data_IF_052979624937
#
_entry.id   IF_052979624937
#
_cell.length_a   1.000
_cell.length_b   1.000
_cell.length_c   1.000
_cell.angle_alpha   90.00
_cell.angle_beta   90.00
_cell.angle_gamma   90.00
#
_symmetry.space_group_name_H-M   'P 1'
#
loop_
_entity.id
_entity.type
_entity.pdbx_description
1 polymer ?
#
# COMPACT_ATOMS: atom_id res chain seq x y z
N UNK A 1 12.22 18.46 -0.64
CA UNK A 1 10.83 18.61 0.35
C UNK A 1 10.68 17.79 1.59
N UNK A 2 10.09 17.89 2.74
CA UNK A 2 10.26 17.32 3.78
C UNK A 2 8.36 17.63 3.91
N UNK A 3 8.23 16.26 4.11
CA UNK A 3 6.61 15.90 4.18
C UNK A 3 6.93 14.47 5.28
N UNK A 4 5.43 13.83 5.89
CA UNK A 4 4.99 13.36 6.80
C UNK A 4 4.82 11.77 5.42
N UNK A 5 5.05 10.51 5.26
CA UNK A 5 4.78 9.74 5.05
C UNK A 5 3.68 8.66 5.19
N UNK A 6 3.33 8.53 4.08
CA UNK A 6 1.50 8.05 5.05
C UNK A 6 1.00 6.61 4.39
N UNK A 7 1.66 6.64 3.61
CA UNK A 7 1.66 5.31 2.71
C UNK A 7 2.42 4.72 1.64
N UNK A 8 2.99 3.43 1.21
CA UNK A 8 3.81 3.15 -0.24
C UNK A 8 3.24 2.01 -0.72
N UNK A 9 2.87 1.87 -2.11
CA UNK A 9 2.90 0.84 -2.97
C UNK A 9 3.62 0.56 -4.49
N UNK A 10 3.72 -0.56 -4.71
CA UNK A 10 4.47 -0.61 -6.08
C UNK A 10 3.93 -0.42 -7.39
N UNK A 11 3.65 0.63 -8.42
CA UNK A 11 3.50 0.47 -9.89
C UNK A 11 3.69 -0.20 -11.00
N UNK A 12 3.53 -1.31 -10.46
CA UNK A 12 3.52 -3.12 -11.45
C UNK A 12 3.09 -2.49 -12.97
N UNK A 13 2.28 -1.75 -12.97
CA UNK A 13 1.44 -1.64 -14.74
C UNK A 13 1.99 -0.04 -15.19
N UNK A 14 2.94 0.51 -14.21
CA UNK A 14 3.33 1.86 -14.87
C UNK A 14 4.82 1.00 -15.98
N UNK A 15 4.93 1.88 -16.77
CA UNK A 15 6.27 1.81 -17.47
C UNK A 15 7.21 3.17 -17.81
N UNK A 16 7.98 2.98 -17.00
CA UNK A 16 8.76 2.00 -16.51
C UNK A 16 7.98 1.67 -14.64
N UNK A 17 7.89 0.26 -14.23
CA UNK A 17 7.31 0.35 -12.78
C UNK A 17 8.71 1.39 -11.68
N UNK A 18 7.90 1.64 -10.95
CA UNK A 18 7.94 2.22 -9.76
C UNK A 18 7.42 1.97 -8.50
N UNK A 19 8.33 2.41 -7.53
CA UNK A 19 7.55 2.61 -5.92
C UNK A 19 6.59 3.95 -6.34
N UNK A 20 5.45 4.00 -5.46
CA UNK A 20 4.85 5.06 -5.11
C UNK A 20 4.88 5.21 -3.67
N UNK A 21 4.68 6.56 -3.58
CA UNK A 21 4.84 6.95 -1.88
C UNK A 21 3.77 8.06 -2.00
N UNK A 22 2.82 8.33 -0.85
CA UNK A 22 1.90 9.38 -0.19
C UNK A 22 2.51 10.13 0.75
N UNK A 23 2.71 11.11 0.45
CA UNK A 23 3.05 12.03 1.98
C UNK A 23 2.12 13.49 2.16
N UNK A 24 2.26 13.41 2.96
CA UNK A 24 1.20 14.89 3.43
C UNK A 24 2.20 15.92 3.58
N UNK A 25 2.04 17.28 3.34
CA UNK A 25 2.73 18.31 3.35
C UNK A 25 1.73 19.86 2.96
N UNK A 26 1.73 20.62 4.76
CA UNK A 26 1.09 21.63 4.56
C UNK A 26 -0.47 21.43 4.33
N UNK A 27 -1.02 20.58 4.88
CA UNK A 27 -2.43 19.77 4.58
C UNK A 27 -2.65 19.17 3.35
N UNK A 28 -1.81 19.30 2.33
CA UNK A 28 -2.12 18.82 0.97
C UNK A 28 -1.34 17.39 0.87
N UNK A 29 -2.31 16.16 0.15
CA UNK A 29 -1.43 14.83 0.03
C UNK A 29 -0.66 14.83 -1.10
N UNK A 30 0.59 14.69 -1.14
CA UNK A 30 1.25 14.35 -2.65
C UNK A 30 1.65 13.32 -3.22
N UNK A 31 1.34 12.69 -4.10
CA UNK A 31 1.83 11.46 -4.72
C UNK A 31 3.45 11.63 -5.36
N UNK A 32 4.24 10.64 -4.90
CA UNK A 32 5.42 10.89 -4.78
C UNK A 32 6.22 9.64 -5.57
N UNK A 33 7.22 9.33 -6.93
CA UNK A 33 7.56 8.22 -7.45
C UNK A 33 9.09 8.11 -7.17
N UNK A 34 9.57 6.70 -7.44
CA UNK A 34 10.45 6.85 -7.68
C UNK A 34 11.38 5.16 -8.37
N UNK A 35 11.83 5.69 -9.23
CA UNK A 35 12.03 4.51 -10.66
C UNK A 35 13.19 3.68 -10.34
N UNK A 36 13.93 3.79 -9.16
CA UNK A 36 15.04 3.38 -8.96
C UNK A 36 15.59 2.34 -7.83
N UNK A 37 14.39 1.82 -7.60
CA UNK A 37 13.65 0.52 -6.34
C UNK A 37 14.07 -0.65 -7.41
N UNK A 38 15.11 -1.69 -6.80
CA UNK A 38 15.05 -2.74 -7.29
C UNK A 38 15.12 -3.91 -6.46
N UNK A 39 14.24 -4.61 -6.73
CA UNK A 39 13.93 -6.04 -6.03
C UNK A 39 14.79 -6.92 -6.26
N UNK A 40 15.47 -7.80 -4.57
CA UNK A 40 16.42 -8.77 -4.17
C UNK A 40 15.59 -9.88 -3.71
N UNK A 41 16.34 -11.00 -3.74
CA UNK A 41 16.21 -12.01 -2.58
C UNK A 41 17.79 -12.68 -2.00
N UNK A 42 18.01 -13.13 -1.07
CA UNK A 42 19.41 -13.96 -0.86
C UNK A 42 19.04 -15.53 -1.12
N UNK A 43 20.58 -16.08 -1.51
CA UNK A 43 20.68 -17.33 -1.77
C UNK A 43 21.76 -17.68 -1.12
N UNK A 44 21.92 -18.49 -0.06
CA UNK A 44 22.76 -19.35 0.65
C UNK A 44 23.86 -19.90 0.08
N UNK A 45 25.04 -20.70 0.49
CA UNK A 45 25.31 -22.04 -0.14
C UNK A 45 26.65 -22.21 0.49
N UNK A 46 27.86 -23.29 0.70
CA UNK A 46 28.70 -23.24 0.93
C UNK A 46 30.37 -22.71 0.69
N UNK A 47 29.66 -22.47 -0.92
CA UNK A 47 30.66 -21.77 -1.61
C UNK A 47 29.51 -20.51 -2.75
N UNK A 48 29.58 -19.49 -2.02
CA UNK A 48 28.97 -18.44 -2.24
C UNK A 48 29.36 -17.69 -3.53
N UNK A 49 30.93 -17.63 -3.96
CA UNK A 49 31.34 -17.39 -5.12
C UNK A 49 31.23 -17.79 -6.19
N UNK A 50 31.32 -19.50 -6.11
CA UNK A 50 30.98 -20.09 -7.34
C UNK A 50 29.65 -20.53 -7.68
N UNK A 51 28.27 -20.16 -6.51
CA UNK A 51 27.30 -20.02 -6.81
C UNK A 51 26.44 -19.10 -7.38
N UNK A 52 27.31 -17.79 -6.66
CA UNK A 52 27.24 -16.59 -7.83
C UNK A 52 27.47 -16.86 -9.55
N UNK A 53 28.18 -17.23 -9.92
CA UNK A 53 28.73 -17.07 -10.85
C UNK A 53 28.01 -18.40 -11.66
N UNK A 54 27.14 -19.10 -11.26
CA UNK A 54 26.19 -20.13 -11.65
C UNK A 54 24.75 -19.24 -12.13
N UNK A 55 24.86 -18.69 -11.35
CA UNK A 55 22.95 -17.90 -10.71
C UNK A 55 23.15 -17.04 -11.57
N UNK A 56 24.58 -16.29 -12.07
CA UNK A 56 24.22 -14.88 -12.96
C UNK A 56 23.69 -15.77 -14.59
N UNK A 57 23.97 -16.68 -14.75
CA UNK A 57 23.33 -17.56 -16.30
C UNK A 57 22.17 -17.62 -16.14
N UNK A 58 21.72 -17.95 -15.20
CA UNK A 58 20.39 -18.61 -14.85
C UNK A 58 19.42 -18.12 -15.56
N UNK A 59 18.62 -18.74 -16.16
CA UNK A 59 17.27 -18.50 -16.96
C UNK A 59 15.58 -19.28 -16.56
N UNK A 60 14.64 -18.52 -16.40
CA UNK A 60 14.08 -18.83 -15.89
C UNK A 60 12.22 -18.38 -17.04
N UNK A 61 11.54 -19.23 -17.09
CA UNK A 61 10.41 -18.45 -17.61
C UNK A 61 9.00 -17.97 -16.89
N UNK A 62 8.62 -16.85 -17.64
CA UNK A 62 7.60 -16.53 -16.72
C UNK A 62 6.41 -16.13 -17.62
N UNK A 63 4.62 -16.08 -17.41
CA UNK A 63 3.97 -15.92 -18.08
C UNK A 63 3.71 -15.17 -18.77
N UNK A 64 4.07 -14.65 -20.19
CA UNK A 64 3.98 -13.76 -20.90
C UNK A 64 5.25 -12.57 -21.15
N UNK A 65 6.47 -13.45 -20.43
CA UNK A 65 8.25 -13.06 -20.90
C UNK A 65 8.98 -14.51 -21.08
N UNK A 66 9.19 -14.36 -22.62
CA UNK A 66 9.60 -15.81 -23.08
C UNK A 66 10.67 -16.19 -22.25
N UNK A 67 11.96 -15.68 -21.37
CA UNK A 67 13.15 -15.59 -20.54
C UNK A 67 13.35 -14.64 -19.93
N UNK A 68 13.35 -14.98 -18.35
CA UNK A 68 13.94 -13.69 -17.39
C UNK A 68 15.22 -13.86 -16.88
N UNK A 69 15.98 -13.11 -16.44
CA UNK A 69 17.39 -13.52 -15.68
C UNK A 69 17.53 -12.41 -14.81
N UNK A 70 18.54 -12.70 -13.25
CA UNK A 70 19.16 -11.93 -12.82
C UNK A 70 19.45 -10.42 -13.29
N UNK A 71 19.02 -9.08 -13.00
CA UNK A 71 19.58 -8.04 -13.27
C UNK A 71 20.83 -8.09 -12.75
N UNK A 72 21.07 -8.58 -11.69
CA UNK A 72 22.71 -8.23 -11.21
C UNK A 72 22.90 -9.55 -10.00
N UNK A 73 24.29 -10.21 -9.89
CA UNK A 73 24.31 -11.17 -8.46
C UNK A 73 25.31 -10.57 -8.15
N UNK A 74 25.88 -10.44 -6.89
CA UNK A 74 26.46 -10.35 -6.13
C UNK A 74 27.01 -10.97 -4.53
N UNK A 75 28.04 -11.43 -4.24
CA UNK A 75 28.38 -11.90 -2.64
C UNK A 75 28.31 -10.73 -1.74
N UNK A 76 27.56 -10.88 -0.66
CA UNK A 76 27.25 -9.87 0.35
C UNK A 76 27.54 -10.58 1.52
N UNK A 77 28.33 -9.74 2.84
CA UNK A 77 28.13 -10.42 3.65
C UNK A 77 26.39 -9.87 4.71
N UNK A 78 26.19 -11.12 5.00
CA UNK A 78 24.98 -11.21 6.06
C UNK A 78 25.12 -11.63 7.94
N UNK A 79 23.87 -11.32 8.48
CA UNK A 79 23.89 -11.99 9.95
C UNK A 79 23.13 -12.96 9.45
N UNK A 80 23.00 -14.21 10.01
CA UNK A 80 22.10 -15.17 10.19
C UNK A 80 22.40 -15.52 11.67
N UNK A 81 21.14 -15.04 12.71
CA UNK A 81 21.55 -15.42 14.04
C UNK A 81 22.32 -15.20 14.89
N UNK A 82 22.87 -14.37 14.37
CA UNK A 82 24.34 -13.42 15.04
C UNK A 82 25.44 -14.08 14.75
N UNK A 83 25.69 -14.86 13.68
CA UNK A 83 26.69 -15.55 12.89
C UNK A 83 27.10 -14.57 11.31
N UNK A 84 28.06 -14.19 11.17
CA UNK A 84 28.44 -13.25 9.86
C UNK A 84 28.49 -14.54 8.35
N UNK A 85 27.94 -14.36 7.84
CA UNK A 85 27.43 -15.32 6.63
C UNK A 85 27.73 -14.58 5.16
N UNK A 86 28.57 -14.84 4.13
CA UNK A 86 28.65 -14.67 3.08
C UNK A 86 26.86 -15.26 2.27
N UNK A 87 26.52 -14.33 1.60
CA UNK A 87 25.17 -14.81 0.70
C UNK A 87 25.02 -14.53 -0.76
N UNK A 88 24.28 -15.37 -1.71
CA UNK A 88 24.74 -14.32 -2.88
C UNK A 88 22.94 -13.29 -2.77
N UNK A 89 23.05 -12.18 -2.99
CA UNK A 89 22.11 -11.12 -3.39
C UNK A 89 21.87 -11.12 -5.34
N UNK A 90 20.59 -11.93 -5.08
CA UNK A 90 19.85 -11.55 -6.55
C UNK A 90 19.39 -10.81 -6.86
N UNK A 91 19.40 -10.15 -7.88
CA UNK A 91 18.22 -8.62 -7.52
C UNK A 91 17.78 -9.10 -9.22
N UNK A 92 16.75 -8.35 -8.89
CA UNK A 92 15.66 -8.70 -10.24
C UNK A 92 15.15 -7.18 -11.32
N UNK A 93 15.00 -7.20 -12.09
CA UNK A 93 14.34 -5.82 -12.53
C UNK A 93 12.79 -5.84 -12.38
N UNK A 94 11.93 -6.91 -11.93
CA UNK A 94 10.74 -7.09 -11.62
C UNK A 94 10.37 -7.82 -10.63
N UNK A 95 9.86 -7.28 -9.49
CA UNK A 95 9.23 -8.67 -8.59
C UNK A 95 8.76 -9.30 -8.94
N UNK A 96 7.72 -9.83 -9.81
CA UNK A 96 7.30 -10.72 -10.49
C UNK A 96 8.24 -12.10 -11.41
N UNK A 97 9.71 -11.74 -11.21
CA UNK A 97 10.71 -12.50 -11.83
C UNK A 97 11.39 -13.13 -10.63
N UNK A 98 11.17 -12.54 -9.45
CA UNK A 98 11.32 -13.69 -8.12
C UNK A 98 10.97 -15.26 -8.05
N UNK A 99 9.42 -15.63 -8.17
CA UNK A 99 9.00 -16.66 -8.17
C UNK A 99 9.79 -17.66 -9.44
N UNK A 100 9.66 -17.13 -10.50
CA UNK A 100 10.62 -18.12 -11.20
C UNK A 100 11.89 -18.29 -11.32
N UNK A 101 12.78 -17.24 -10.81
CA UNK A 101 14.10 -17.31 -10.65
C UNK A 101 14.71 -18.26 -9.24
N UNK A 102 13.80 -18.01 -8.51
CA UNK A 102 13.57 -18.71 -7.29
C UNK A 102 13.55 -19.93 -7.46
N UNK A 103 12.45 -20.78 -8.00
CA UNK A 103 12.39 -21.76 -8.03
C UNK A 103 13.45 -22.44 -9.26
N UNK A 104 13.74 -21.61 -10.41
CA UNK A 104 15.05 -22.67 -11.07
C UNK A 104 16.75 -22.39 -10.21
N UNK A 105 16.62 -21.51 -9.14
CA UNK A 105 17.76 -21.37 -8.73
C UNK A 105 17.48 -22.35 -7.19
N UNK A 106 16.70 -23.07 -6.52
CA UNK A 106 16.33 -24.22 -5.71
C UNK A 106 16.91 -25.66 -6.04
N UNK A 107 16.58 -25.75 -7.41
CA UNK A 107 17.09 -26.79 -7.72
C UNK A 107 18.84 -26.90 -8.38
N UNK A 108 19.28 -25.82 -7.82
CA UNK A 108 20.85 -26.10 -8.69
C UNK A 108 21.69 -26.53 -7.27
N UNK A 109 23.00 -27.40 -7.46
CA UNK A 109 23.73 -27.88 -6.67
C UNK A 109 24.34 -26.55 -5.92
N UNK A 110 24.52 -27.00 -4.60
CA UNK A 110 25.43 -25.86 -3.90
C UNK A 110 24.18 -24.67 -2.89
N UNK A 111 23.02 -24.96 -3.34
CA UNK A 111 22.24 -23.66 -2.57
C UNK A 111 21.85 -24.69 -1.35
N UNK A 112 21.87 -23.81 -0.32
CA UNK A 112 21.42 -24.19 1.25
C UNK A 112 20.16 -23.97 0.95
N UNK A 113 19.80 -22.86 1.43
CA UNK A 113 18.31 -21.66 1.34
C UNK A 113 18.19 -20.96 0.80
N UNK A 114 17.09 -20.13 0.76
CA UNK A 114 17.04 -19.14 0.04
C UNK A 114 15.91 -17.61 0.92
N UNK A 115 16.39 -16.76 1.27
CA UNK A 115 15.67 -15.74 2.30
C UNK A 115 15.41 -14.77 1.65
N UNK A 116 14.33 -13.98 2.04
CA UNK A 116 13.80 -12.71 2.23
C UNK A 116 13.18 -12.73 0.60
N UNK A 117 12.77 -13.95 -0.22
CA UNK A 117 11.64 -13.48 -1.19
C UNK A 117 10.96 -13.39 -1.66
N UNK A 118 10.22 -13.59 -0.43
CA UNK A 118 8.04 -13.12 0.22
C UNK A 118 8.14 -11.95 0.36
N UNK A 119 9.05 -10.77 0.53
CA UNK A 119 8.92 -9.41 1.42
C UNK A 119 8.46 -9.35 0.06
N UNK A 120 6.99 -8.35 0.04
CA UNK A 120 6.52 -7.39 -0.83
C UNK A 120 7.44 -6.19 -1.01
N UNK A 121 7.32 -5.55 -1.86
CA UNK A 121 7.77 -4.46 -2.92
C UNK A 121 7.86 -3.33 -1.50
N UNK A 122 6.54 -3.00 -1.40
CA UNK A 122 6.52 -1.68 -0.35
C UNK A 122 7.32 -1.79 0.62
N UNK A 123 6.92 -3.20 1.50
CA UNK A 123 7.74 -3.58 2.57
C UNK A 123 9.40 -3.25 2.66
N UNK A 124 9.46 -4.24 1.15
CA UNK A 124 11.39 -3.96 1.06
C UNK A 124 11.74 -2.53 1.08
N UNK A 125 11.39 -1.88 -0.08
CA UNK A 125 11.61 -0.56 -0.01
C UNK A 125 11.50 0.45 1.55
N UNK A 126 10.30 0.40 2.51
CA UNK A 126 10.73 1.02 3.45
C UNK A 126 11.82 0.78 4.49
N UNK A 127 11.84 -0.74 4.44
CA UNK A 127 13.17 -1.61 5.19
C UNK A 127 14.64 -1.03 4.67
N UNK A 128 14.54 -1.10 3.21
CA UNK A 128 15.84 -1.25 2.91
C UNK A 128 16.35 0.28 2.92
N UNK A 129 15.23 1.62 2.95
CA UNK A 129 15.60 2.93 3.78
C UNK A 129 15.44 3.83 4.96
N UNK A 130 14.62 2.63 5.85
CA UNK A 130 14.37 3.27 7.22
C UNK A 130 13.68 4.33 7.30
N UNK A 131 12.39 3.81 6.32
CA UNK A 131 11.38 4.48 6.10
C UNK A 131 10.43 4.00 7.20
N UNK A 132 9.42 5.05 8.31
CA UNK A 132 8.64 4.27 8.85
C UNK A 132 7.06 4.61 8.36
N UNK A 133 6.32 4.38 8.39
CA UNK A 133 4.89 4.90 8.23
C UNK A 133 4.38 5.71 9.24
N UNK A 134 3.78 7.01 8.90
CA UNK A 134 3.67 7.92 9.97
C UNK A 134 5.12 8.74 10.41
N UNK A 135 6.22 8.77 9.68
CA UNK A 135 7.37 9.70 10.41
C UNK A 135 7.74 10.53 8.98
N UNK A 136 8.48 11.34 9.30
CA UNK A 136 8.96 12.50 8.32
C UNK A 136 10.30 12.12 7.05
N UNK A 137 9.69 11.88 5.99
CA UNK A 137 10.97 12.16 5.01
C UNK A 137 11.52 12.87 4.54
N UNK A 138 12.46 12.98 3.76
CA UNK A 138 13.20 14.27 3.00
C UNK A 138 13.24 13.65 1.72
N UNK A 139 12.38 14.40 0.49
CA UNK A 139 12.53 14.04 -0.74
C UNK A 139 13.46 15.37 -1.50
N UNK A 140 14.26 14.27 -2.35
CA UNK A 140 14.83 15.61 -3.60
C UNK A 140 14.72 14.84 -4.81
N UNK A 141 13.69 15.67 -5.93
CA UNK A 141 13.14 15.09 -7.06
C UNK A 141 12.57 16.66 -7.35
N UNK A 142 12.18 16.68 -8.70
CA UNK A 142 11.58 17.47 -9.57
C UNK A 142 9.91 17.01 -9.95
N UNK A 143 9.24 18.47 -9.75
CA UNK A 143 7.76 17.70 -10.83
C UNK A 143 8.03 17.55 -12.62
N UNK A 144 7.28 16.59 -13.26
CA UNK A 144 7.28 16.46 -14.25
C UNK A 144 5.54 16.31 -15.28
N UNK A 145 5.15 17.02 -16.32
CA UNK A 145 4.09 16.95 -16.17
C UNK A 145 3.12 18.31 -16.18
N UNK A 146 1.85 18.85 -16.18
CA UNK A 146 1.19 20.01 -16.09
C UNK A 146 0.15 19.45 -15.43
N UNK A 147 -0.85 20.69 -14.88
CA UNK A 147 -2.09 20.30 -14.35
C UNK A 147 -2.29 18.72 -13.38
N UNK A 148 -3.52 18.03 -13.80
CA UNK A 148 -3.58 17.40 -12.75
C UNK A 148 -2.41 15.85 -12.73
N UNK A 149 -1.91 16.01 -13.90
CA UNK A 149 -0.82 14.97 -14.80
C UNK A 149 0.71 14.91 -14.21
N UNK A 150 0.30 16.24 -13.00
CA UNK A 150 1.86 17.12 -12.30
C UNK A 150 2.26 15.74 -11.54
N UNK A 151 3.25 15.11 -11.96
CA UNK A 151 4.31 13.82 -10.47
C UNK A 151 5.37 14.46 -9.80
N UNK A 152 5.26 14.20 -9.23
CA UNK A 152 6.74 14.55 -8.24
C UNK A 152 7.65 13.12 -8.27
N UNK A 153 8.70 13.01 -9.06
CA UNK A 153 9.95 11.98 -9.57
C UNK A 153 10.92 12.53 -8.69
N UNK A 154 11.64 11.41 -7.49
CA UNK A 154 12.49 11.47 -6.83
C UNK A 154 13.98 11.14 -7.54
N UNK A 155 14.85 11.88 -7.19
CA UNK A 155 16.10 11.30 -7.75
C UNK A 155 17.08 10.97 -6.77
N UNK A 156 16.80 10.53 -6.08
CA UNK A 156 17.21 9.48 -4.90
C UNK A 156 16.23 9.16 -4.02
N UNK A 157 16.25 7.84 -3.37
CA UNK A 157 15.58 7.41 -2.10
C UNK A 157 15.00 8.52 -1.55
N UNK A 158 13.95 8.65 -0.28
CA UNK A 158 13.42 9.40 0.30
C UNK A 158 14.54 8.37 1.76
N UNK A 159 14.83 9.84 2.57
CA UNK A 159 15.64 9.85 3.82
C UNK A 159 14.84 10.19 4.96
N UNK A 160 14.93 9.21 6.08
CA UNK A 160 14.13 9.64 7.60
C UNK A 160 14.76 11.02 8.23
N UNK A 161 13.70 12.07 8.50
CA UNK A 161 13.59 13.14 8.94
C UNK A 161 12.77 13.72 9.92
N UNK A 162 13.47 14.34 10.50
CA UNK A 162 12.05 15.41 11.97
C UNK A 162 11.25 16.38 11.03
N UNK A 163 10.21 16.14 11.32
CA UNK A 163 9.41 17.46 10.43
C UNK A 163 8.46 17.72 11.64
N UNK A 164 7.69 18.75 11.57
CA UNK A 164 6.36 19.33 12.39
C UNK A 164 5.46 18.80 12.08
N UNK A 165 4.72 18.34 13.08
CA UNK A 165 3.56 17.87 12.89
C UNK A 165 2.00 18.16 12.26
N UNK A 166 2.02 17.15 10.77
CA UNK A 166 0.79 17.07 9.82
C UNK A 166 -0.45 16.84 10.63
N UNK A 167 -1.61 17.78 10.88
CA UNK A 167 -2.80 17.74 10.58
C UNK A 167 -3.39 16.35 9.62
N UNK A 168 -4.27 15.04 10.16
CA UNK A 168 -4.43 14.01 9.33
C UNK A 168 -6.22 14.56 8.96
N UNK A 169 -6.46 14.40 7.92
CA UNK A 169 -7.92 14.32 7.77
C UNK A 169 -8.53 12.71 7.84
N UNK A 170 -9.25 12.90 8.85
CA UNK A 170 -10.03 11.67 9.81
C UNK A 170 -11.22 11.64 8.86
N UNK A 171 -11.55 10.09 8.37
CA UNK A 171 -13.65 10.04 8.48
C UNK A 171 -13.75 8.73 8.56
N UNK A 172 -14.87 8.53 9.17
CA UNK A 172 -15.33 7.72 9.64
C UNK A 172 -16.75 7.42 9.61
N UNK A 173 -17.21 6.07 8.74
CA UNK A 173 -18.39 5.92 8.51
C UNK A 173 -18.69 4.79 8.60
N UNK A 174 -20.27 4.71 8.60
CA UNK A 174 -21.01 2.85 9.15
C UNK A 174 -22.17 2.71 7.90
N UNK A 175 -22.36 1.81 7.92
CA UNK A 175 -23.63 1.42 7.11
C UNK A 175 -24.22 0.29 8.19
N UNK A 176 -26.08 0.39 7.19
CA UNK A 176 -27.04 -0.25 8.39
C UNK A 176 -27.41 -1.43 6.57
N UNK A 177 -27.78 -2.47 6.83
CA UNK A 177 -28.21 -3.26 6.10
C UNK A 177 -29.45 -4.05 5.93
N UNK A 178 -30.55 -4.28 5.25
CA UNK A 178 -31.75 -5.16 5.54
C UNK A 178 -31.51 -6.50 5.28
N UNK A 179 -31.24 -7.27 6.52
CA UNK A 179 -30.75 -8.49 7.09
C UNK A 179 -31.51 -9.17 7.53
N UNK A 180 -33.14 -9.83 7.00
CA UNK A 180 -33.81 -10.62 7.71
C UNK A 180 -33.79 -11.70 8.24
N UNK A 181 -32.75 -12.61 8.11
CA UNK A 181 -32.39 -13.43 8.38
C UNK A 181 -30.93 -13.55 9.36
N UNK A 182 -30.61 -12.57 9.79
CA UNK A 182 -29.77 -12.18 10.72
C UNK A 182 -28.44 -11.64 10.20
N UNK A 183 -27.51 -12.79 9.57
CA UNK A 183 -26.48 -12.27 8.73
C UNK A 183 -26.76 -12.15 7.57
N UNK A 184 -26.01 -10.32 6.76
CA UNK A 184 -25.81 -10.28 5.83
C UNK A 184 -25.46 -10.95 5.03
N UNK A 185 -26.31 -10.97 3.35
CA UNK A 185 -25.75 -11.57 2.32
C UNK A 185 -25.44 -10.21 1.45
N UNK A 186 -24.11 -9.68 1.13
CA UNK A 186 -24.27 -8.96 0.15
C UNK A 186 -24.85 -8.72 -1.16
N UNK A 187 -24.79 -10.15 -1.71
CA UNK A 187 -25.99 -10.41 -3.12
C UNK A 187 -27.43 -10.43 -2.86
N UNK A 188 -27.87 -10.23 -1.37
CA UNK A 188 -29.36 -9.98 -1.21
C UNK A 188 -29.99 -9.33 -1.01
N UNK A 189 -29.10 -8.57 0.21
CA UNK A 189 -29.75 -7.82 1.82
C UNK A 189 -29.18 -6.93 1.62
N UNK A 190 -30.03 -5.66 0.54
CA UNK A 190 -29.03 -4.32 0.26
C UNK A 190 -28.77 -3.21 2.15
N UNK A 191 -27.72 -2.40 1.03
CA UNK A 191 -27.60 -1.44 2.19
C UNK A 191 -28.69 -0.31 2.53
N UNK A 192 -29.24 0.05 3.50
CA UNK A 192 -30.12 0.92 3.44
C UNK A 192 -29.84 2.33 3.78
N UNK A 193 -29.15 2.44 4.92
CA UNK A 193 -28.48 3.71 5.36
C UNK A 193 -26.62 3.36 5.76
N UNK A 194 -26.28 4.65 5.39
CA UNK A 194 -24.78 4.77 5.88
C UNK A 194 -24.72 6.53 6.37
N UNK A 195 -24.10 6.40 7.30
CA UNK A 195 -23.24 7.84 8.17
C UNK A 195 -22.46 7.63 7.66
N UNK A 196 -22.01 9.29 8.00
CA UNK A 196 -20.86 9.67 7.85
C UNK A 196 -20.58 11.31 8.49
N UNK A 197 -19.20 10.91 9.55
CA UNK A 197 -18.77 12.02 10.21
C UNK A 197 -16.81 11.76 9.79
N UNK A 198 -16.71 13.49 9.84
CA UNK A 198 -14.98 13.58 9.99
C UNK A 198 -14.39 14.20 10.81
N UNK A 199 -12.83 14.82 11.05
CA UNK A 199 -12.62 15.57 12.34
C UNK A 199 -12.74 17.24 11.99
N UNK A 200 -13.16 17.73 10.80
CA UNK A 200 -13.64 18.66 10.71
C UNK A 200 -14.94 19.71 10.92
N UNK A 201 -15.47 18.40 11.21
CA UNK A 201 -17.22 18.67 11.56
C UNK A 201 -18.21 18.49 10.35
N UNK A 202 -17.89 17.82 9.41
CA UNK A 202 -18.82 17.21 8.51
C UNK A 202 -19.65 16.18 9.16
N UNK A 203 -20.82 16.10 9.15
CA UNK A 203 -21.66 14.83 9.12
C UNK A 203 -23.18 14.44 8.07
N UNK A 204 -23.04 13.78 7.87
CA UNK A 204 -23.95 13.09 6.96
C UNK A 204 -24.74 11.80 7.43
N UNK A 205 -25.68 11.35 6.79
CA UNK A 205 -26.71 10.31 7.23
C UNK A 205 -27.17 10.12 5.13
N UNK A 206 -26.98 9.18 4.51
CA UNK A 206 -27.14 9.20 3.22
C UNK A 206 -28.28 7.36 3.60
N UNK A 207 -29.53 7.77 3.35
CA UNK A 207 -30.58 7.11 3.09
C UNK A 207 -31.44 6.83 1.76
N UNK A 208 -31.79 5.75 1.35
CA UNK A 208 -33.07 5.83 0.39
C UNK A 208 -34.34 5.44 0.46
N UNK A 209 -34.53 5.37 1.97
CA UNK A 209 -35.32 4.99 2.12
C UNK A 209 -36.43 5.93 3.14
N UNK A 210 -37.09 6.80 2.89
CA UNK A 210 -37.72 8.06 3.49
C UNK A 210 -38.67 7.42 5.16
N UNK A 211 -37.97 7.44 5.56
CA UNK A 211 -38.32 7.77 7.20
C UNK A 211 -39.39 8.58 7.55
N UNK A 212 -39.70 9.98 6.88
CA UNK A 212 -40.46 11.00 7.43
C UNK A 212 -39.25 12.30 8.25
N UNK A 213 -38.07 12.18 8.00
CA UNK A 213 -37.03 12.69 8.64
C UNK A 213 -36.65 14.50 8.49
N UNK A 214 -36.91 15.30 9.58
CA UNK A 214 -36.62 16.88 10.07
C UNK A 214 -34.81 17.21 9.97
N UNK A 215 -34.25 15.94 10.12
CA UNK A 215 -32.63 16.68 10.34
C UNK A 215 -32.12 17.13 8.48
N UNK A 216 -31.45 18.01 8.92
CA UNK A 216 -31.02 19.00 7.96
C UNK A 216 -29.42 17.95 7.18
N UNK A 217 -28.86 17.01 8.60
CA UNK A 217 -27.85 16.45 8.11
C UNK A 217 -28.17 15.09 7.21
N UNK A 218 -29.75 14.47 6.66
CA UNK A 218 -30.04 13.60 6.07
C UNK A 218 -30.36 13.37 4.86
N UNK A 219 -29.95 13.23 4.43
CA UNK A 219 -30.24 12.98 2.67
C UNK A 219 -30.71 11.93 2.08
N UNK A 220 -31.55 11.92 1.43
CA UNK A 220 -32.55 10.51 1.32
C UNK A 220 -32.17 10.81 -0.24
N UNK A 221 -31.92 9.36 -0.76
CA UNK A 221 -31.78 9.43 -2.29
C UNK A 221 -32.51 8.22 -3.06
N UNK A 222 -32.66 8.38 -4.57
CA UNK A 222 -33.29 7.68 -5.14
C UNK A 222 -33.27 5.98 -4.95
N UNK A 223 -32.16 5.12 -4.52
CA UNK A 223 -32.04 4.29 -4.49
C UNK A 223 -30.52 3.77 -3.77
N UNK A 224 -30.44 2.28 -3.49
CA UNK A 224 -29.00 1.71 -3.24
C UNK A 224 -27.61 2.30 -3.90
N UNK A 225 -28.35 2.54 -5.39
CA UNK A 225 -26.55 2.51 -6.29
C UNK A 225 -26.77 4.10 -6.18
N UNK A 226 -27.70 5.56 -5.74
CA UNK A 226 -27.46 6.45 -5.42
C UNK A 226 -26.83 6.49 -4.28
N UNK A 227 -27.37 6.19 -3.21
CA UNK A 227 -26.57 5.98 -2.30
C UNK A 227 -24.91 5.90 -2.12
N UNK A 228 -24.63 4.75 -2.65
CA UNK A 228 -22.89 4.47 -3.05
C UNK A 228 -22.12 5.24 -4.02
N UNK A 229 -23.26 5.47 -4.87
CA UNK A 229 -22.28 6.95 -5.76
C UNK A 229 -22.11 8.23 -4.73
N UNK A 230 -23.27 8.40 -3.97
CA UNK A 230 -23.26 9.54 -3.33
C UNK A 230 -21.95 9.26 -2.46
N UNK A 231 -21.95 8.19 -1.49
CA UNK A 231 -20.80 7.90 -0.66
C UNK A 231 -19.44 8.03 -1.02
N UNK A 232 -19.56 7.67 -2.07
CA UNK A 232 -18.55 7.60 -3.71
C UNK A 232 -17.69 9.44 -3.51
N UNK A 233 -18.61 9.83 -4.57
CA UNK A 233 -18.05 11.21 -4.28
C UNK A 233 -18.01 11.85 -3.23
N UNK A 234 -18.94 12.09 -1.96
CA UNK A 234 -18.27 12.39 -0.49
C UNK A 234 -16.63 12.44 -0.41
N UNK A 235 -16.55 10.86 -0.23
CA UNK A 235 -15.24 9.90 -0.05
C UNK A 235 -14.29 10.56 -0.96
N UNK A 236 -14.38 10.76 -2.30
CA UNK A 236 -13.73 11.45 -3.53
C UNK A 236 -13.45 13.18 -3.14
N UNK A 237 -14.33 13.45 -2.72
CA UNK A 237 -13.83 14.98 -2.08
C UNK A 237 -12.95 14.72 -0.63
N UNK A 238 -12.83 14.22 -0.16
CA UNK A 238 -11.51 14.05 1.14
C UNK A 238 -10.48 13.13 0.78
N UNK A 239 -10.83 11.79 0.19
CA UNK A 239 -9.41 10.95 -0.01
C UNK A 239 -8.95 10.91 -1.37
N UNK A 240 -8.49 11.16 -2.45
CA UNK A 240 -8.71 10.55 -4.01
C UNK A 240 -7.88 9.54 -3.99
N UNK A 241 -8.03 8.49 -5.12
CA UNK A 241 -6.82 7.59 -5.41
C UNK A 241 -6.01 7.90 -5.61
N UNK A 242 -4.86 9.26 -5.85
CA UNK A 242 -3.85 10.03 -6.31
C UNK A 242 -3.46 10.66 -4.69
N UNK A 243 -4.34 10.56 -3.86
CA UNK A 243 -3.68 11.02 -2.37
C UNK A 243 -3.83 9.58 -1.55
N UNK A 244 -3.89 8.52 -2.00
CA UNK A 244 -3.56 7.12 -1.06
C UNK A 244 -4.69 6.67 -1.18
N UNK A 245 -4.25 5.94 0.45
CA UNK A 245 -5.45 5.07 1.43
C UNK A 245 -5.51 6.33 2.15
N UNK A 246 -6.20 7.33 2.32
CA UNK A 246 -6.71 7.85 3.77
C UNK A 246 -7.06 6.73 4.96
N UNK A 247 -6.77 7.18 5.99
CA UNK A 247 -7.06 6.49 7.15
C UNK A 247 -8.57 5.73 7.38
N UNK A 248 -9.08 5.13 6.03
CA UNK A 248 -10.26 4.70 6.39
C UNK A 248 -10.31 3.48 7.31
N UNK A 249 -11.45 3.78 8.23
CA UNK A 249 -11.43 2.76 9.58
C UNK A 249 -13.08 2.25 8.97
N UNK A 250 -13.33 1.38 8.58
CA UNK A 250 -14.79 0.87 8.91
C UNK A 250 -14.35 0.18 10.61
N UNK A 251 -15.61 0.63 10.92
CA UNK A 251 -15.51 0.26 12.44
C UNK A 251 -16.27 -0.89 11.97
N UNK A 252 -16.05 -2.22 12.56
CA UNK A 252 -16.91 -3.34 12.53
C UNK A 252 -17.79 -3.18 14.00
N UNK A 253 -18.76 -3.53 12.88
CA UNK A 253 -20.34 -3.64 13.60
C UNK A 253 -20.57 -3.51 14.90
N UNK A 254 -20.90 -2.91 15.93
CA UNK A 254 -21.19 -3.33 17.22
C UNK A 254 -21.49 -4.28 18.08
N UNK A 255 -20.01 -4.47 18.50
CA UNK A 255 -19.91 -6.04 19.37
C UNK A 255 -20.43 -5.51 20.71
N UNK A 256 -19.81 -6.32 21.39
CA UNK A 256 -20.36 -6.35 23.13
C UNK A 256 -19.75 -5.26 23.72
N UNK A 257 -18.81 -4.52 23.04
CA UNK A 257 -17.88 -3.77 23.65
C UNK A 257 -18.54 -2.27 23.50
N UNK A 258 -19.04 -1.76 22.61
CA UNK A 258 -19.70 -0.88 21.57
C UNK A 258 -20.87 -0.91 22.74
N UNK A 259 -21.50 -1.69 22.97
CA UNK A 259 -22.63 -1.51 23.57
C UNK A 259 -22.65 -1.57 25.37
N UNK A 260 -21.59 -1.98 25.71
CA UNK A 260 -21.22 -1.58 27.12
C UNK A 260 -20.97 0.08 27.18
N UNK A 261 -20.19 0.58 26.39
CA UNK A 261 -19.84 1.91 26.45
C UNK A 261 -20.68 3.04 25.92
N UNK A 262 -22.17 2.34 25.26
CA UNK A 262 -23.26 2.89 24.80
C UNK A 262 -24.04 3.12 26.20
N UNK A 263 -23.84 2.10 27.31
CA UNK A 263 -25.21 1.92 28.43
C UNK A 263 -24.71 3.31 29.39
N UNK A 264 -23.43 3.77 29.59
CA UNK A 264 -23.14 4.69 30.17
C UNK A 264 -23.53 6.43 29.88
N UNK A 265 -24.10 6.39 28.58
CA UNK A 265 -24.21 7.48 28.05
C UNK A 265 -25.91 7.84 28.33
#
# INVERSE_FOLDING_TARGET
MKALLLDSDYLKRRDPPCMRLFVKKDGETITILDPNFRHYFYVSSEDPEALADVVRDVKAERRGKEKVKPESVEVVEKQLLGDSENVVKVVVENPLDITPLKEKIWDLSGVSEIYEHDIPPARRYLIDHELTPLEGVELEGEFRGDGEEKEFIVTQPPEPVEIEEEELNIMCFDLETYNPNGKPRPEKDPIIMLSITDNQGFEKVLTWKDFGSDFDYVEIVEDEKQLLKRFVQITGEHVTIEEGTGCVHTAPGHGEEDFEIGKEY
#
